data_IF_893613323391
#
_entry.id   IF_893613323391
#
_cell.length_a   1.000
_cell.length_b   1.000
_cell.length_c   1.000
_cell.angle_alpha   90.00
_cell.angle_beta   90.00
_cell.angle_gamma   90.00
#
_symmetry.space_group_name_H-M   'P 1'
#
loop_
_entity.id
_entity.type
_entity.pdbx_description
1 polymer ?
#
# COMPACT_ATOMS: atom_id res chain seq x y z
N UNK A 1 3.67 5.46 9.92
CA UNK A 1 5.12 4.25 10.40
C UNK A 1 5.68 3.67 8.72
N UNK A 2 5.09 3.01 8.13
CA UNK A 2 5.11 2.40 6.98
C UNK A 2 5.98 3.80 5.83
N UNK A 3 5.34 4.80 5.14
CA UNK A 3 5.10 6.11 4.51
C UNK A 3 6.95 6.73 5.28
N UNK A 4 7.02 6.51 6.26
CA UNK A 4 8.62 6.78 7.25
C UNK A 4 9.84 6.45 7.28
N UNK A 5 8.91 4.64 6.59
CA UNK A 5 10.38 4.04 6.51
C UNK A 5 10.49 3.90 4.82
N UNK A 6 10.07 4.69 3.73
CA UNK A 6 9.97 4.55 2.36
C UNK A 6 9.32 5.95 1.91
N UNK A 7 9.66 6.97 2.52
CA UNK A 7 9.26 8.41 1.83
C UNK A 7 9.02 8.79 0.26
N UNK A 8 10.06 8.06 -0.59
CA UNK A 8 10.51 7.92 -1.81
C UNK A 8 8.99 6.74 -2.25
N UNK A 9 7.73 6.46 -1.91
CA UNK A 9 7.13 5.08 -2.13
C UNK A 9 6.53 5.56 -3.79
N UNK A 10 6.70 4.90 -4.59
CA UNK A 10 5.56 4.94 -5.27
C UNK A 10 4.40 3.70 -5.68
N UNK A 11 3.25 4.05 -5.61
CA UNK A 11 2.36 2.86 -5.64
C UNK A 11 1.42 2.74 -7.00
N UNK A 12 1.96 1.90 -7.71
CA UNK A 12 1.14 0.93 -9.21
C UNK A 12 -0.21 0.39 -8.71
N UNK A 13 -1.42 0.71 -8.82
CA UNK A 13 -2.61 0.10 -9.15
C UNK A 13 -2.46 -0.45 -10.21
N UNK A 14 -2.51 -2.25 -10.27
CA UNK A 14 -2.02 -3.52 -11.23
C UNK A 14 -3.68 -4.13 -11.70
N UNK A 15 -4.40 -3.65 -10.99
CA UNK A 15 -5.75 -4.57 -11.01
C UNK A 15 -6.47 -3.89 -9.79
N UNK A 16 -7.89 -3.64 -10.61
CA UNK A 16 -8.97 -3.34 -9.85
C UNK A 16 -10.25 -3.09 -10.06
N UNK A 17 -10.93 -4.22 -9.06
CA UNK A 17 -12.51 -4.88 -9.63
C UNK A 17 -13.70 -4.59 -8.35
N UNK A 18 -14.30 -3.58 -8.77
CA UNK A 18 -15.51 -3.48 -8.02
C UNK A 18 -16.89 -4.36 -7.99
N UNK A 19 -17.47 -4.73 -6.72
CA UNK A 19 -18.49 -5.39 -7.08
C UNK A 19 -19.27 -4.80 -5.62
N UNK A 20 -20.53 -4.58 -6.07
CA UNK A 20 -21.25 -4.04 -4.86
C UNK A 20 -21.10 -2.78 -4.09
N UNK A 21 -20.60 -3.09 -2.68
CA UNK A 21 -20.01 -1.48 -1.93
C UNK A 21 -18.62 -2.15 -1.65
N UNK A 22 -17.75 -3.09 -2.60
CA UNK A 22 -16.60 -3.62 -2.21
C UNK A 22 -15.90 -3.13 -3.85
N UNK A 23 -14.42 -2.46 -3.26
CA UNK A 23 -13.49 -2.55 -4.27
C UNK A 23 -12.27 -3.13 -3.66
N UNK A 24 -11.71 -4.39 -4.83
CA UNK A 24 -11.13 -4.95 -4.60
C UNK A 24 -9.09 -4.17 -5.44
N UNK A 25 -8.05 -4.19 -4.58
CA UNK A 25 -7.54 -3.61 -5.40
C UNK A 25 -5.78 -4.43 -5.50
N UNK A 26 -5.21 -4.76 -6.36
CA UNK A 26 -4.51 -5.37 -6.35
C UNK A 26 -3.26 -4.46 -7.10
N UNK A 27 -1.62 -3.99 -5.98
CA UNK A 27 -1.01 -2.56 -6.16
C UNK A 27 0.41 -3.21 -5.96
N UNK A 28 1.10 -3.01 -6.69
CA UNK A 28 2.59 -3.08 -6.59
C UNK A 28 3.15 -1.59 -5.77
N UNK A 29 4.18 -1.71 -4.82
CA UNK A 29 4.56 -0.44 -4.19
C UNK A 29 6.00 -0.75 -4.19
N UNK A 30 6.85 0.24 -4.87
CA UNK A 30 8.13 0.32 -4.50
C UNK A 30 9.00 1.89 -3.81
N UNK A 31 9.41 1.50 -3.14
CA UNK A 31 10.43 2.69 -2.25
C UNK A 31 12.09 2.30 -2.01
N UNK A 32 12.55 3.40 -1.33
CA UNK A 32 13.96 3.35 -0.93
C UNK A 32 13.69 2.92 0.87
N UNK A 33 14.03 1.67 1.10
CA UNK A 33 14.27 1.32 2.64
C UNK A 33 15.15 2.86 3.75
N UNK A 34 14.82 3.79 3.97
CA UNK A 34 15.08 5.02 4.64
C UNK A 34 14.97 5.42 5.93
N UNK A 35 14.14 4.43 6.42
CA UNK A 35 13.65 4.78 7.87
C UNK A 35 13.15 3.37 8.66
N UNK A 36 13.65 3.40 10.01
CA UNK A 36 13.31 2.21 10.31
C UNK A 36 11.88 1.46 10.78
N UNK A 37 11.63 0.15 9.82
CA UNK A 37 10.39 -0.41 9.97
C UNK A 37 10.02 -1.81 10.78
N UNK A 38 9.25 -2.22 11.86
CA UNK A 38 9.75 -2.99 12.82
C UNK A 38 10.58 -3.35 13.19
N UNK A 39 11.75 -2.54 13.56
CA UNK A 39 12.78 -2.98 14.49
C UNK A 39 13.45 -3.11 13.67
N UNK A 40 13.87 -3.11 12.00
CA UNK A 40 14.71 -3.47 10.90
C UNK A 40 15.13 -1.88 10.57
N UNK A 41 16.36 -1.29 11.00
CA UNK A 41 17.34 -0.01 10.50
C UNK A 41 16.94 0.31 8.86
N UNK A 42 17.16 1.29 8.88
CA UNK A 42 17.51 1.61 7.39
C UNK A 42 18.54 0.83 6.70
N UNK A 43 17.85 0.28 5.54
CA UNK A 43 19.19 -0.93 4.79
C UNK A 43 19.70 -0.06 3.49
N UNK A 44 18.83 1.17 2.79
CA UNK A 44 19.02 1.96 1.83
C UNK A 44 19.16 1.33 0.72
N UNK A 45 18.05 -0.23 0.35
CA UNK A 45 17.69 -0.81 -0.34
C UNK A 45 16.38 -0.79 -1.08
N UNK A 46 16.38 -0.65 -2.22
CA UNK A 46 15.03 -0.46 -2.91
C UNK A 46 14.33 -1.29 -2.93
N UNK A 47 13.08 -1.49 -2.20
CA UNK A 47 12.08 -2.46 -1.98
C UNK A 47 10.80 -2.22 -2.57
N UNK A 48 10.66 -3.54 -3.65
CA UNK A 48 9.60 -4.01 -3.96
C UNK A 48 8.16 -4.53 -3.21
N UNK A 49 7.05 -4.77 -3.11
CA UNK A 49 5.82 -4.85 -2.29
C UNK A 49 4.76 -5.40 -3.35
N UNK A 50 4.24 -6.54 -3.61
CA UNK A 50 2.96 -6.59 -3.88
C UNK A 50 2.15 -6.94 -3.06
N UNK A 51 0.77 -5.98 -3.55
CA UNK A 51 -0.36 -6.66 -2.04
C UNK A 51 -1.60 -6.58 -2.56
N UNK A 52 -2.48 -6.91 -2.51
CA UNK A 52 -4.14 -6.96 -2.04
C UNK A 52 -4.77 -6.58 -0.99
N UNK A 53 -6.39 -5.27 -1.65
CA UNK A 53 -6.60 -4.40 -1.06
C UNK A 53 -8.18 -4.97 -0.97
N UNK A 54 -8.82 -4.83 0.23
CA UNK A 54 -10.23 -4.81 0.00
C UNK A 54 -11.34 -4.30 0.96
N UNK A 55 -11.80 -2.98 0.07
CA UNK A 55 -12.25 -2.11 0.87
C UNK A 55 -13.97 -2.27 0.66
N UNK A 56 -14.54 -1.94 1.76
CA UNK A 56 -16.10 -1.47 1.43
C UNK A 56 -16.29 0.08 1.32
N UNK A 57 -16.97 0.49 0.64
CA UNK A 57 -17.38 1.94 0.37
C UNK A 57 -18.83 2.33 1.16
N UNK A 58 -19.04 3.29 1.45
CA UNK A 58 -20.63 3.32 2.33
C UNK A 58 -20.42 5.22 2.26
N UNK A 59 -21.76 5.52 1.62
CA UNK A 59 -21.95 7.26 1.47
C UNK A 59 -20.50 8.06 1.30
N UNK A 60 -19.90 7.34 -0.30
CA UNK A 60 -18.69 7.56 -0.74
C UNK A 60 -16.91 7.95 -0.02
N UNK A 61 -17.10 6.95 1.17
CA UNK A 61 -16.68 6.65 2.03
C UNK A 61 -15.80 5.35 2.20
N UNK A 62 -14.73 5.27 2.59
CA UNK A 62 -14.05 3.67 2.96
C UNK A 62 -14.85 3.44 4.44
N UNK A 63 -15.78 2.58 4.44
CA UNK A 63 -16.09 1.79 6.05
C UNK A 63 -15.30 0.79 6.43
N UNK A 64 -14.55 -0.06 5.79
CA UNK A 64 -13.50 -0.96 6.47
C UNK A 64 -12.59 -1.36 5.05
N UNK A 65 -11.63 -1.88 5.91
CA UNK A 65 -10.26 -1.93 5.15
C UNK A 65 -9.38 -2.63 5.65
#
# INVERSE_FOLDING_TARGET
MFRAAFPDLEITIDDQIAEGDKVCSRATTRGTHQGDIFGIPATGNVVTMTGMTIVRIVDDQIAES
#
